data_IF_271769641064
#
_entry.id   IF_271769641064
#
_cell.length_a   1.000
_cell.length_b   1.000
_cell.length_c   1.000
_cell.angle_alpha   90.00
_cell.angle_beta   90.00
_cell.angle_gamma   90.00
#
_symmetry.space_group_name_H-M   'P 1'
#
loop_
_entity.id
_entity.type
_entity.pdbx_description
1 polymer ?
#
# COMPACT_ATOMS: atom_id res chain seq x y z
N UNK A 1 -2.58 21.10 -17.91
CA UNK A 1 -3.42 20.07 -18.19
C UNK A 1 -2.66 18.47 -17.64
N UNK A 2 -3.98 18.24 -16.66
CA UNK A 2 -3.28 17.05 -15.89
C UNK A 2 -3.96 16.03 -16.95
N UNK A 3 -3.24 15.37 -17.63
CA UNK A 3 -3.72 14.18 -17.87
C UNK A 3 -3.73 12.46 -16.68
N UNK A 4 -4.79 12.02 -16.92
CA UNK A 4 -4.92 11.15 -15.68
C UNK A 4 -4.78 9.77 -16.75
N UNK A 5 -3.88 8.68 -16.10
CA UNK A 5 -3.77 7.22 -16.58
C UNK A 5 -4.66 6.40 -15.99
N UNK A 6 -5.58 5.61 -16.33
CA UNK A 6 -5.90 4.45 -15.52
C UNK A 6 -6.00 2.90 -16.34
N UNK A 7 -6.38 2.12 -15.46
CA UNK A 7 -6.29 0.60 -16.20
C UNK A 7 -8.20 0.04 -16.03
N UNK A 8 -8.48 -0.35 -17.30
CA UNK A 8 -9.10 -1.68 -17.54
C UNK A 8 -8.66 -2.87 -17.61
N UNK A 9 -9.03 -3.04 -16.34
CA UNK A 9 -8.86 -4.75 -15.52
C UNK A 9 -9.43 -5.28 -15.86
N UNK A 10 -9.49 -6.71 -16.61
CA UNK A 10 -10.70 -7.35 -16.68
C UNK A 10 -9.94 -8.67 -17.43
N UNK A 11 -10.49 -10.24 -17.17
CA UNK A 11 -10.34 -11.44 -17.52
C UNK A 11 -10.66 -11.52 -18.59
N UNK A 12 -12.00 -10.63 -19.45
CA UNK A 12 -12.04 -10.62 -20.43
C UNK A 12 -11.54 -9.72 -21.21
N UNK A 13 -10.46 -9.48 -22.24
CA UNK A 13 -10.17 -8.78 -22.92
C UNK A 13 -10.91 -8.10 -23.79
N UNK A 14 -11.47 -8.74 -24.44
CA UNK A 14 -12.91 -7.42 -25.08
C UNK A 14 -13.78 -6.87 -24.54
N UNK A 15 -14.06 -7.12 -23.11
CA UNK A 15 -14.19 -6.10 -22.42
C UNK A 15 -13.36 -4.76 -22.02
N UNK A 16 -12.38 -5.19 -21.85
CA UNK A 16 -10.84 -4.27 -21.25
C UNK A 16 -11.18 -3.35 -22.31
N UNK A 17 -11.02 -4.39 -24.04
CA UNK A 17 -10.84 -3.43 -25.01
C UNK A 17 -11.81 -2.21 -25.30
N UNK A 18 -13.09 -2.71 -24.97
CA UNK A 18 -14.18 -2.34 -24.94
C UNK A 18 -14.48 -0.58 -23.96
N UNK A 19 -14.24 -0.47 -22.73
CA UNK A 19 -13.36 0.17 -22.10
C UNK A 19 -12.55 1.38 -22.34
N UNK A 20 -11.84 0.84 -22.44
CA UNK A 20 -10.40 1.08 -23.29
C UNK A 20 -10.90 2.18 -23.66
N UNK A 21 -11.44 1.38 -25.19
CA UNK A 21 -11.90 2.26 -26.98
C UNK A 21 -13.10 3.63 -26.45
N UNK A 22 -14.16 3.10 -25.11
CA UNK A 22 -15.33 4.26 -24.69
C UNK A 22 -14.72 5.41 -24.05
N UNK A 23 -13.86 4.67 -22.93
CA UNK A 23 -13.25 6.12 -22.08
C UNK A 23 -11.72 6.94 -22.69
N UNK A 24 -11.09 6.48 -23.35
CA UNK A 24 -10.01 6.91 -24.23
C UNK A 24 -9.98 8.29 -24.61
N UNK A 25 -9.31 9.55 -24.43
CA UNK A 25 -9.87 11.04 -24.98
C UNK A 25 -8.06 11.60 -24.99
N UNK A 26 -8.54 13.11 -25.38
CA UNK A 26 -7.00 13.84 -25.34
C UNK A 26 -6.38 13.71 -23.92
N UNK A 27 -7.55 14.09 -22.53
CA UNK A 27 -7.33 14.12 -21.41
C UNK A 27 -7.04 12.68 -20.63
N UNK A 28 -7.61 11.10 -21.02
CA UNK A 28 -7.87 10.31 -20.12
C UNK A 28 -7.64 9.27 -21.05
N UNK A 29 -6.32 8.65 -20.68
CA UNK A 29 -6.00 7.40 -21.12
C UNK A 29 -6.06 6.28 -20.34
N UNK A 30 -6.52 5.41 -21.04
CA UNK A 30 -6.84 3.66 -20.76
C UNK A 30 -5.96 2.78 -20.87
N UNK A 31 -5.53 2.31 -20.09
CA UNK A 31 -4.34 0.86 -20.51
C UNK A 31 -5.22 -0.33 -20.09
N UNK A 32 -4.61 -1.42 -20.52
CA UNK A 32 -5.42 -2.56 -20.33
C UNK A 32 -4.64 -3.44 -19.35
N UNK A 33 -5.34 -4.32 -18.69
CA UNK A 33 -4.48 -5.03 -17.84
C UNK A 33 -5.80 -6.48 -17.95
N UNK A 34 -4.77 -7.71 -17.45
CA UNK A 34 -5.48 -9.09 -17.07
C UNK A 34 -5.25 -10.04 -15.99
N UNK A 35 -4.97 -8.82 -14.65
CA UNK A 35 -4.36 -9.21 -13.62
C UNK A 35 -5.06 -9.04 -12.67
N UNK A 36 -6.63 -9.70 -12.57
CA UNK A 36 -6.96 -8.82 -11.83
C UNK A 36 -6.92 -8.84 -9.85
N UNK A 37 -6.53 -10.33 -10.04
CA UNK A 37 -6.13 -10.69 -8.79
C UNK A 37 -4.78 -9.72 -8.43
N UNK A 38 -3.89 -9.15 -9.31
CA UNK A 38 -2.99 -8.72 -9.11
C UNK A 38 -3.03 -7.10 -8.33
N UNK A 39 -4.34 -6.53 -9.25
CA UNK A 39 -4.67 -5.48 -8.74
C UNK A 39 -5.72 -5.00 -7.40
N UNK A 40 -6.41 -6.26 -7.40
CA UNK A 40 -6.92 -5.92 -6.33
C UNK A 40 -6.37 -6.33 -5.03
N UNK A 41 -5.39 -6.89 -5.16
CA UNK A 41 -4.63 -7.06 -3.86
C UNK A 41 -3.49 -5.98 -4.02
N UNK A 42 -2.90 -5.24 -5.16
CA UNK A 42 -2.50 -4.24 -5.21
C UNK A 42 -3.16 -3.16 -4.08
N UNK A 43 -4.18 -2.63 -4.38
CA UNK A 43 -5.41 -1.48 -3.48
C UNK A 43 -5.25 -1.67 -2.65
N UNK A 44 -5.23 -3.20 -1.65
CA UNK A 44 -5.40 -3.78 -0.43
C UNK A 44 -3.93 -3.11 0.43
N UNK A 45 -2.79 -3.19 -0.15
CA UNK A 45 -1.47 -3.08 0.24
C UNK A 45 -0.91 -1.99 0.25
N UNK A 46 -1.24 -1.15 -0.65
CA UNK A 46 -0.84 0.18 -1.11
C UNK A 46 -1.51 0.94 0.20
N UNK A 47 -2.58 0.97 0.28
CA UNK A 47 -3.69 1.45 1.63
C UNK A 47 -3.03 1.51 3.02
N UNK A 48 -1.72 -0.06 3.28
CA UNK A 48 -1.22 -0.37 4.47
C UNK A 48 0.14 0.51 4.26
N UNK A 49 0.61 0.54 3.29
CA UNK A 49 1.93 1.07 2.87
C UNK A 49 1.77 2.47 3.18
N UNK A 50 0.73 2.88 3.04
CA UNK A 50 0.24 4.80 3.11
C UNK A 50 0.06 5.18 4.12
N UNK A 51 -0.54 4.26 5.16
CA UNK A 51 -0.43 4.34 6.88
C UNK A 51 0.98 4.62 7.20
N UNK A 52 1.61 3.72 6.87
CA UNK A 52 3.09 3.19 6.94
C UNK A 52 4.11 4.66 6.59
N UNK A 53 3.88 5.29 5.48
CA UNK A 53 4.41 6.16 4.61
C UNK A 53 4.19 7.37 5.65
N UNK A 54 2.98 7.69 6.14
CA UNK A 54 2.37 8.69 6.50
C UNK A 54 2.54 8.43 8.21
N UNK A 55 2.78 7.61 8.98
CA UNK A 55 3.65 7.13 9.71
C UNK A 55 5.22 8.07 10.13
N UNK A 56 6.08 7.31 9.32
CA UNK A 56 7.46 8.25 8.52
C UNK A 56 7.21 9.69 8.85
N UNK A 57 6.39 10.57 8.32
CA UNK A 57 6.25 11.19 7.47
C UNK A 57 6.16 12.35 9.29
N UNK A 58 4.65 11.52 9.83
CA UNK A 58 4.29 12.03 11.24
C UNK A 58 5.37 12.37 12.46
N UNK A 59 6.37 11.39 12.25
CA UNK A 59 8.02 11.20 13.26
C UNK A 59 9.02 11.86 12.61
N UNK A 60 9.17 12.99 11.82
CA UNK A 60 9.99 13.45 10.87
C UNK A 60 10.70 12.58 10.18
N UNK A 61 10.28 11.55 9.87
CA UNK A 61 11.87 10.88 8.54
C UNK A 61 11.31 11.60 7.99
N UNK A 62 12.64 11.72 6.93
CA UNK A 62 12.78 12.49 5.53
C UNK A 62 12.65 11.42 4.10
N UNK A 63 12.43 12.10 3.41
CA UNK A 63 12.27 11.66 1.67
C UNK A 63 13.01 10.00 1.50
N UNK A 64 14.14 9.60 1.75
CA UNK A 64 15.20 8.65 1.54
C UNK A 64 14.12 7.36 2.79
N UNK A 65 13.86 7.85 3.59
CA UNK A 65 12.99 6.44 4.38
C UNK A 65 11.56 6.33 4.05
N UNK A 66 11.28 7.26 3.59
CA UNK A 66 10.02 6.81 2.69
C UNK A 66 9.98 5.97 1.17
N UNK A 67 11.19 6.59 0.39
CA UNK A 67 11.57 5.95 -0.82
C UNK A 67 12.00 4.58 -0.43
N UNK A 68 12.93 4.16 0.45
CA UNK A 68 13.06 2.88 0.66
C UNK A 68 11.87 2.01 1.63
N UNK A 69 10.74 2.92 2.42
CA UNK A 69 9.31 2.23 2.37
C UNK A 69 8.60 1.59 1.34
N UNK A 70 8.28 2.69 0.14
CA UNK A 70 7.74 2.45 -0.94
C UNK A 70 8.87 1.08 -1.94
N UNK A 71 9.83 1.02 -1.48
CA UNK A 71 10.47 0.17 -2.53
C UNK A 71 10.15 -1.31 -1.96
N UNK A 72 10.32 -1.74 -0.42
CA UNK A 72 9.98 -2.48 0.44
C UNK A 72 8.80 -2.98 0.03
N UNK A 73 7.92 -2.05 0.41
CA UNK A 73 6.33 -2.38 0.60
C UNK A 73 5.93 -2.81 -0.78
N UNK A 74 6.33 -2.06 -2.22
CA UNK A 74 6.14 -2.67 -3.30
C UNK A 74 6.84 -4.64 -3.35
N UNK A 75 7.68 -4.54 -2.50
CA UNK A 75 8.72 -5.89 -2.96
C UNK A 75 7.45 -6.98 -1.69
N UNK A 76 6.83 -6.21 -0.67
CA UNK A 76 5.67 -7.05 0.29
C UNK A 76 4.57 -7.37 -0.67
N UNK A 77 4.31 -6.10 -1.58
CA UNK A 77 2.77 -6.26 -2.00
C UNK A 77 2.93 -7.12 -3.50
N UNK A 78 4.34 -7.74 -4.01
CA UNK A 78 4.13 -8.58 -4.76
C UNK A 78 4.20 -9.91 -4.58
N UNK A 79 5.38 -9.75 -3.67
CA UNK A 79 5.66 -11.09 -2.66
C UNK A 79 4.07 -11.53 -2.15
N UNK A 80 2.98 -11.39 -1.99
CA UNK A 80 1.76 -11.32 -0.57
C UNK A 80 1.16 -11.55 -2.02
N UNK A 81 0.64 -11.15 -3.42
CA UNK A 81 -0.17 -10.84 -4.93
C UNK A 81 0.28 -12.30 -5.37
N UNK A 82 1.95 -12.52 -5.37
CA UNK A 82 1.94 -13.17 -6.43
C UNK A 82 1.68 -15.01 -5.48
N UNK A 83 1.74 -14.67 -4.36
CA UNK A 83 1.45 -15.95 -3.82
C UNK A 83 -0.14 -16.55 -3.18
N UNK A 84 -0.93 -15.25 -3.82
CA UNK A 84 -2.34 -15.42 -3.92
C UNK A 84 -2.90 -15.80 -5.26
N UNK A 85 -1.85 -16.04 -6.47
CA UNK A 85 -1.89 -16.01 -7.98
C UNK A 85 -1.86 -14.92 -8.60
N UNK A 86 -1.64 -13.53 -7.98
CA UNK A 86 -1.22 -12.21 -8.74
C UNK A 86 0.07 -12.20 -9.72
N UNK A 87 0.07 -11.74 -10.61
CA UNK A 87 1.26 -11.77 -11.91
C UNK A 87 1.90 -10.63 -11.50
N UNK A 88 3.77 -10.88 -11.64
CA UNK A 88 4.19 -10.08 -10.87
C UNK A 88 4.29 -8.87 -11.20
N UNK A 89 4.23 -8.98 -12.99
CA UNK A 89 3.54 -7.74 -14.09
C UNK A 89 2.89 -6.60 -13.23
N UNK A 90 2.05 -7.59 -12.64
CA UNK A 90 0.41 -5.84 -12.47
C UNK A 90 1.35 -5.12 -11.54
N UNK A 91 1.98 -5.24 -10.47
CA UNK A 91 2.65 -4.74 -9.42
C UNK A 91 4.14 -3.61 -10.30
N UNK A 92 4.48 -3.85 -11.21
CA UNK A 92 5.14 -3.33 -12.03
C UNK A 92 4.61 -2.29 -12.67
N UNK A 93 3.22 -2.31 -12.99
CA UNK A 93 2.22 -0.81 -13.68
C UNK A 93 1.58 0.13 -13.03
N UNK A 94 0.61 0.63 -13.49
CA UNK A 94 -0.66 1.64 -12.46
C UNK A 94 -1.17 0.95 -11.64
N UNK A 95 -1.32 -0.32 -11.25
CA UNK A 95 -2.03 -0.99 -10.40
C UNK A 95 -1.36 -1.12 -9.32
N UNK A 96 -0.22 -0.87 -9.69
CA UNK A 96 0.86 -1.34 -8.17
C UNK A 96 2.00 0.01 -7.99
N UNK A 97 3.29 -0.36 -8.81
CA UNK A 97 3.66 0.90 -8.12
C UNK A 97 3.37 2.50 -8.68
N UNK A 98 2.57 2.55 -9.10
CA UNK A 98 2.20 3.84 -9.65
C UNK A 98 0.69 4.11 -8.89
N UNK A 99 0.27 3.49 -8.22
CA UNK A 99 -0.99 3.80 -7.43
C UNK A 99 -0.35 3.51 -5.79
N UNK A 100 0.37 2.66 -5.88
CA UNK A 100 1.32 2.85 -4.48
C UNK A 100 2.41 4.54 -3.89
N UNK A 101 3.23 4.74 -5.42
CA UNK A 101 3.78 6.15 -4.85
C UNK A 101 2.37 7.57 -4.87
N UNK A 102 1.48 7.48 -5.49
CA UNK A 102 0.45 8.48 -5.04
C UNK A 102 -0.17 8.38 -4.05
N UNK A 103 -0.40 7.33 -3.23
CA UNK A 103 -1.14 6.86 -2.53
C UNK A 103 -0.57 7.00 -1.08
N UNK A 104 1.49 6.81 -1.31
CA UNK A 104 2.22 7.17 0.16
C UNK A 104 2.49 8.73 0.41
N UNK A 105 1.98 8.86 -0.83
CA UNK A 105 2.95 10.73 -0.89
C UNK A 105 1.87 11.95 -0.86
N UNK A 106 0.64 11.77 -1.21
CA UNK A 106 -0.60 12.46 -1.15
C UNK A 106 -1.55 12.48 0.20
N UNK A 107 -1.24 14.26 0.34
CA UNK A 107 -2.47 14.18 1.45
C UNK A 107 -3.70 14.12 1.14
N UNK A 108 -4.09 14.08 0.12
CA UNK A 108 -5.37 13.68 0.05
C UNK A 108 -5.70 12.26 0.17
N UNK A 109 -5.14 11.62 0.32
CA UNK A 109 -4.82 9.55 1.01
C UNK A 109 -5.26 9.80 2.53
N UNK A 110 -6.63 9.41 2.56
CA UNK A 110 -7.43 9.24 3.72
C UNK A 110 -6.04 8.55 4.96
N UNK A 111 -5.70 7.46 4.19
CA UNK A 111 -4.34 6.28 4.93
C UNK A 111 -2.97 7.00 5.49
N UNK A 112 -2.78 8.20 4.34
CA UNK A 112 -1.34 8.44 4.24
C UNK A 112 -1.35 9.65 5.64
N UNK A 113 -3.00 10.24 5.70
CA UNK A 113 -2.98 11.21 6.37
C UNK A 113 -3.44 10.92 7.91
N UNK A 114 -3.78 9.40 7.85
CA UNK A 114 -4.20 8.62 9.51
C UNK A 114 -3.05 8.17 10.09
N UNK A 115 -2.22 7.90 9.11
CA UNK A 115 -0.32 7.63 9.83
C UNK A 115 -0.05 8.63 9.88
N UNK A 116 -0.16 9.98 9.23
CA UNK A 116 0.35 10.96 9.65
C UNK A 116 0.23 11.75 11.22
N UNK A 117 -0.95 11.19 11.50
CA UNK A 117 -1.53 11.95 12.64
C UNK A 117 -0.94 10.74 13.78
N UNK A 118 -0.88 9.25 13.66
CA UNK A 118 -0.60 8.44 14.43
C UNK A 118 1.00 8.73 14.78
N UNK A 119 1.72 8.71 14.07
CA UNK A 119 3.10 9.31 13.93
C UNK A 119 3.19 10.51 14.40
N UNK A 120 1.98 11.62 14.14
CA UNK A 120 2.58 12.95 15.62
C UNK A 120 2.21 12.64 16.84
N UNK A 121 1.36 11.68 17.17
CA UNK A 121 0.96 11.51 18.48
C UNK A 121 1.68 10.29 19.08
N UNK A 122 2.65 9.69 18.32
CA UNK A 122 3.51 8.82 18.77
C UNK A 122 2.68 7.14 19.41
N UNK A 123 1.58 7.37 18.83
CA UNK A 123 0.67 6.19 19.64
C UNK A 123 -0.88 5.97 18.75
N UNK A 124 -1.61 4.62 18.30
CA UNK A 124 -2.62 4.73 17.93
C UNK A 124 -4.35 5.40 18.85
N UNK A 125 -3.51 5.67 19.77
CA UNK A 125 -5.26 5.55 20.74
C UNK A 125 -5.67 6.67 20.05
N UNK A 126 -5.06 8.19 20.07
CA UNK A 126 -5.61 9.14 19.98
C UNK A 126 -6.65 8.92 18.11
N UNK A 127 -6.05 8.30 17.68
CA UNK A 127 -6.65 7.44 16.34
C UNK A 127 -7.79 7.34 15.99
N UNK A 128 -7.79 6.39 17.10
CA UNK A 128 -8.98 5.04 17.76
C UNK A 128 -10.09 5.85 18.42
N UNK A 129 -10.19 6.96 19.31
CA UNK A 129 -10.85 7.77 19.75
C UNK A 129 -11.41 8.62 18.83
N UNK A 130 -10.65 9.56 18.34
CA UNK A 130 -11.32 10.83 17.35
C UNK A 130 -11.88 10.22 16.08
N UNK A 131 -11.26 9.09 15.42
CA UNK A 131 -11.36 9.18 14.18
C UNK A 131 -12.56 8.71 13.47
N UNK A 132 -13.63 9.16 12.88
CA UNK A 132 -14.77 8.85 12.18
C UNK A 132 -14.77 8.49 10.71
N UNK A 133 -13.57 8.66 9.92
CA UNK A 133 -13.73 8.57 8.47
C UNK A 133 -13.29 6.79 8.44
N UNK A 134 -13.85 6.49 7.22
CA UNK A 134 -13.06 5.38 7.00
C UNK A 134 -11.87 5.37 6.39
N UNK A 135 -10.74 4.55 7.06
CA UNK A 135 -9.79 4.32 6.56
C UNK A 135 -9.59 2.78 6.31
N UNK A 136 -9.15 2.56 4.75
CA UNK A 136 -9.31 1.21 3.89
C UNK A 136 -8.28 0.74 4.52
N UNK A 137 -7.06 1.11 5.00
CA UNK A 137 -5.70 0.31 4.92
C UNK A 137 -5.68 -0.16 6.62
N UNK A 138 -6.27 0.35 7.49
CA UNK A 138 -6.65 -0.37 8.70
C UNK A 138 -7.46 -1.67 8.74
N UNK A 139 -8.57 -1.44 8.12
CA UNK A 139 -8.95 -3.04 8.18
C UNK A 139 -8.23 -3.97 7.30
N UNK A 140 -8.31 -3.60 6.07
CA UNK A 140 -6.68 -3.79 5.09
C UNK A 140 -5.81 -4.91 5.68
N UNK A 141 -5.14 -3.98 6.68
CA UNK A 141 -3.58 -4.70 7.36
C UNK A 141 -4.02 -5.35 8.55
N UNK A 142 -5.82 -5.64 9.43
CA UNK A 142 -5.76 -6.86 10.04
C UNK A 142 -6.24 -7.88 8.95
N UNK A 143 -6.99 -7.77 7.91
CA UNK A 143 -6.95 -8.76 7.10
C UNK A 143 -5.94 -10.03 6.21
N UNK A 144 -5.00 -8.70 5.95
CA UNK A 144 -3.34 -9.08 5.50
C UNK A 144 -2.80 -9.82 6.34
N UNK A 145 -2.51 -9.11 7.33
CA UNK A 145 -2.03 -9.81 8.81
C UNK A 145 -2.39 -11.41 8.82
N UNK A 146 -3.36 -11.65 9.10
CA UNK A 146 -4.36 -12.51 9.42
C UNK A 146 -3.70 -14.04 8.45
N UNK A 147 -3.85 -13.65 7.15
CA UNK A 147 -3.86 -14.20 6.04
C UNK A 147 -2.16 -14.37 5.51
N UNK A 148 -1.44 -13.47 5.88
CA UNK A 148 -0.09 -13.55 5.38
C UNK A 148 0.68 -14.87 6.26
N UNK A 149 0.90 -14.48 7.61
CA UNK A 149 0.80 -15.06 8.86
C UNK A 149 0.17 -16.64 8.67
N UNK A 150 -0.97 -16.95 8.53
CA UNK A 150 -1.83 -18.51 7.92
C UNK A 150 -1.32 -19.15 7.25
N UNK A 151 -0.31 -18.04 5.97
CA UNK A 151 0.34 -18.86 4.94
C UNK A 151 1.92 -18.73 4.78
N UNK A 152 2.53 -18.30 6.12
CA UNK A 152 4.09 -18.50 6.11
C UNK A 152 4.27 -17.04 4.95
N UNK A 153 3.88 -16.28 4.81
CA UNK A 153 4.26 -14.82 3.84
C UNK A 153 4.61 -14.29 4.97
N UNK A 154 6.28 -13.68 4.58
CA UNK A 154 7.25 -12.25 4.81
C UNK A 154 6.41 -11.39 5.14
N UNK A 155 5.56 -10.12 5.98
CA UNK A 155 5.57 -9.14 5.25
C UNK A 155 5.29 -8.10 6.59
N UNK A 156 7.35 -8.06 6.77
CA UNK A 156 7.58 -7.14 7.87
C UNK A 156 6.87 -5.71 7.98
N UNK A 157 6.56 -4.78 6.81
CA UNK A 157 6.19 -3.75 6.91
C UNK A 157 4.74 -4.20 7.70
N UNK A 158 3.89 -4.62 6.85
CA UNK A 158 2.65 -4.74 7.43
C UNK A 158 2.31 -5.19 9.06
N UNK A 159 3.28 -6.15 9.38
CA UNK A 159 2.90 -6.81 10.83
C UNK A 159 3.58 -5.62 11.17
N UNK A 160 4.66 -4.52 11.24
CA UNK A 160 4.77 -3.37 12.06
C UNK A 160 3.90 -2.49 11.97
N UNK A 161 3.12 -1.98 10.89
CA UNK A 161 1.45 -1.64 11.13
C UNK A 161 0.60 -1.77 11.88
N UNK A 162 0.16 -3.60 12.04
CA UNK A 162 -0.49 -4.23 12.64
C UNK A 162 0.32 -4.00 14.18
N UNK A 163 0.93 -4.16 14.05
CA UNK A 163 1.52 -3.72 15.77
C UNK A 163 1.31 -2.58 16.22
N UNK A 164 1.34 -1.33 15.43
CA UNK A 164 1.17 0.00 16.06
C UNK A 164 -0.46 0.22 16.19
N UNK A 165 -1.04 -0.56 14.81
CA UNK A 165 -2.79 -0.34 15.35
C UNK A 165 -3.32 -1.28 16.04
N UNK A 166 -2.94 -1.81 17.04
CA UNK A 166 -3.90 -3.36 17.48
C UNK A 166 -2.68 -3.55 18.17
N UNK A 167 -1.76 -3.28 18.61
CA UNK A 167 -0.89 -4.00 20.03
C UNK A 167 -0.68 -3.07 20.67
N UNK A 168 -0.61 -1.82 20.08
CA UNK A 168 -0.10 -0.54 20.74
C UNK A 168 1.66 -0.19 21.21
N UNK A 169 2.14 -0.40 19.95
CA UNK A 169 3.43 -0.28 19.77
C UNK A 169 3.61 1.15 19.30
N UNK A 170 4.67 1.53 19.87
CA UNK A 170 4.95 3.21 19.58
C UNK A 170 5.80 2.60 18.15
N UNK A 171 5.27 4.03 17.11
CA UNK A 171 6.18 4.12 15.78
C UNK A 171 8.01 3.88 15.74
N UNK A 172 8.33 4.47 16.85
CA UNK A 172 9.71 4.35 16.78
C UNK A 172 10.28 2.56 17.38
N UNK A 173 9.38 2.00 18.23
CA UNK A 173 9.96 0.37 18.53
C UNK A 173 9.94 -0.18 17.25
N UNK A 174 8.56 0.09 16.48
CA UNK A 174 8.61 -0.66 14.87
C UNK A 174 9.81 -0.69 14.22
N UNK A 175 10.24 0.86 14.27
CA UNK A 175 10.86 0.88 13.06
C UNK A 175 12.26 0.74 13.64
N UNK A 176 12.64 0.60 14.55
CA UNK A 176 13.70 -0.39 15.52
C UNK A 176 13.73 -1.72 15.19
N UNK A 177 12.26 -2.71 15.31
CA UNK A 177 12.38 -3.91 14.87
C UNK A 177 12.56 -4.40 13.61
N UNK A 178 12.42 -3.31 12.59
CA UNK A 178 13.01 -3.43 11.03
C UNK A 178 13.91 -3.01 11.23
N UNK A 179 14.76 -2.26 11.56
CA UNK A 179 15.84 -2.49 11.19
C UNK A 179 16.75 -3.08 11.94
N UNK A 180 16.49 -4.28 12.76
CA UNK A 180 17.20 -4.70 13.33
C UNK A 180 17.31 -6.35 12.92
N UNK A 181 15.83 -6.52 11.59
CA UNK A 181 16.60 -7.59 10.90
C UNK A 181 17.54 -7.76 9.93
N UNK A 182 17.37 -9.68 9.83
CA UNK A 182 19.06 -10.03 9.43
C UNK A 182 19.09 -9.09 8.24
N UNK A 183 20.82 -9.22 7.62
CA UNK A 183 20.89 -8.09 6.22
C UNK A 183 20.80 -9.27 5.89
N UNK A 184 20.37 -9.35 4.34
CA UNK A 184 20.06 -10.57 3.25
C UNK A 184 20.39 -9.17 2.22
N UNK A 185 21.08 -9.63 0.71
CA UNK A 185 20.75 -9.30 -0.48
C UNK A 185 19.41 -8.30 -0.81
N UNK A 186 19.60 -7.59 -1.38
CA UNK A 186 18.26 -6.66 -1.56
C UNK A 186 17.40 -7.60 -2.80
N UNK A 187 17.78 -8.37 -3.58
CA UNK A 187 17.29 -8.97 -4.47
C UNK A 187 17.72 -10.62 -4.54
#
# INVERSE_FOLDING_TARGET
>A
MCSSDLNAVSDNEEAAKTVQKLFSNDYFRVYRNTGVIGAEIGVAIKNIMAIASGILEGIGQGDNARAALMTRGLAEMTRYGVALGGKKETYLGLDGVGDLIVTCTSMHSRNFTAGLQIGKDGSSEKFWKENKRTVEGVAACKVVYEEAHKRGIDMPITDQVYAILYEGKSPEECIKTLMSRSLKPEM
#
